data_IF_286710284804
#
_entry.id   IF_286710284804
#
_cell.length_a   1.000
_cell.length_b   1.000
_cell.length_c   1.000
_cell.angle_alpha   90.00
_cell.angle_beta   90.00
_cell.angle_gamma   90.00
#
_symmetry.space_group_name_H-M   'P 1'
#
loop_
_entity.id
_entity.type
_entity.pdbx_description
1 polymer ?
#
# COMPACT_ATOMS: atom_id res chain seq x y z
N UNK A 1 4.30 11.45 29.12
CA UNK A 1 4.79 12.78 29.41
C UNK A 1 4.28 13.73 28.53
N UNK A 2 3.66 13.48 27.15
CA UNK A 2 2.60 14.36 26.85
C UNK A 2 1.65 14.70 26.95
N UNK A 3 0.67 14.10 27.88
CA UNK A 3 -0.46 14.41 28.52
C UNK A 3 -0.14 15.29 29.65
N UNK A 4 0.91 15.34 30.35
CA UNK A 4 1.44 16.39 31.28
C UNK A 4 1.34 17.76 30.78
N UNK A 5 2.24 17.63 29.80
CA UNK A 5 2.25 19.10 28.67
C UNK A 5 0.89 19.36 28.50
N UNK A 6 -0.05 18.88 27.60
CA UNK A 6 -1.26 19.17 27.63
C UNK A 6 -1.95 20.07 28.63
N UNK A 7 -1.85 19.10 29.87
CA UNK A 7 -2.87 19.46 30.81
C UNK A 7 -2.13 21.09 31.42
N UNK A 8 -0.47 21.19 31.77
CA UNK A 8 -0.34 22.38 32.13
C UNK A 8 -0.80 23.38 31.13
N UNK A 9 -0.99 23.24 29.69
CA UNK A 9 -0.99 24.23 28.45
C UNK A 9 -2.66 24.62 28.88
N UNK A 10 -3.34 23.59 29.08
CA UNK A 10 -4.82 23.82 29.12
C UNK A 10 -5.61 24.74 30.33
N UNK A 11 -3.99 24.47 31.57
CA UNK A 11 -4.51 25.17 32.98
C UNK A 11 -4.02 26.46 32.48
N UNK A 12 -3.06 26.71 31.49
CA UNK A 12 -2.47 28.06 31.60
C UNK A 12 -3.00 28.76 30.52
N UNK A 13 -3.98 28.49 29.65
CA UNK A 13 -4.60 28.75 28.98
C UNK A 13 -6.19 29.76 29.44
N UNK A 14 -6.37 28.42 30.28
CA UNK A 14 -7.93 28.69 31.47
C UNK A 14 -7.60 30.35 32.15
N UNK A 15 -6.07 29.47 32.80
CA UNK A 15 -6.00 31.37 34.01
C UNK A 15 -5.81 32.68 32.96
N UNK A 16 -5.04 32.30 31.90
CA UNK A 16 -4.66 33.37 30.57
C UNK A 16 -6.45 34.17 30.55
N UNK A 17 -7.54 33.38 29.99
CA UNK A 17 -8.57 33.98 29.60
C UNK A 17 -9.29 34.38 30.80
N UNK A 18 -8.99 33.84 31.97
CA UNK A 18 -10.06 34.51 33.29
C UNK A 18 -8.98 35.92 33.23
N UNK A 19 -8.00 35.77 33.12
CA UNK A 19 -7.17 37.23 33.21
C UNK A 19 -8.25 38.29 32.63
N UNK A 20 -7.62 37.95 31.50
CA UNK A 20 -8.17 39.12 30.25
C UNK A 20 -10.16 39.11 30.40
N UNK A 21 -10.76 38.22 30.54
CA UNK A 21 -12.07 38.10 31.06
C UNK A 21 -12.66 39.39 32.32
N UNK A 22 -11.51 39.58 33.15
CA UNK A 22 -11.45 40.78 34.41
C UNK A 22 -11.07 42.01 33.90
N UNK A 23 -9.92 41.76 33.34
CA UNK A 23 -9.22 43.28 33.18
C UNK A 23 -10.48 43.58 31.29
N UNK A 24 -11.27 43.06 30.46
CA UNK A 24 -11.74 43.79 29.39
C UNK A 24 -13.07 43.81 30.16
N UNK A 25 -13.84 43.57 31.21
CA UNK A 25 -14.73 44.15 32.26
C UNK A 25 -14.88 46.17 32.09
N UNK A 26 -13.64 45.97 32.61
CA UNK A 26 -13.34 48.02 32.42
C UNK A 26 -13.23 48.90 31.03
N UNK A 27 -12.48 48.30 29.90
CA UNK A 27 -11.94 48.85 29.01
C UNK A 27 -13.37 49.28 27.84
N UNK A 28 -13.18 50.77 27.62
CA UNK A 28 -14.19 51.24 26.73
C UNK A 28 -14.27 50.49 25.00
N UNK A 29 -13.15 49.87 24.84
CA UNK A 29 -12.28 49.10 23.50
C UNK A 29 -12.79 47.25 23.87
N UNK A 30 -13.83 47.12 24.31
CA UNK A 30 -13.91 45.68 24.20
C UNK A 30 -13.67 44.79 23.37
N UNK A 31 -14.01 45.41 21.90
CA UNK A 31 -14.05 44.21 20.40
C UNK A 31 -12.35 44.37 20.19
N UNK A 32 -12.05 45.19 20.93
CA UNK A 32 -10.63 45.10 20.09
C UNK A 32 -9.21 43.63 21.15
N UNK A 33 -9.91 43.88 22.20
CA UNK A 33 -9.15 42.94 23.29
C UNK A 33 -10.25 41.37 23.00
N UNK A 34 -11.58 41.32 22.68
CA UNK A 34 -11.94 40.09 22.37
C UNK A 34 -11.02 39.36 21.08
N UNK A 35 -10.67 40.23 19.90
CA UNK A 35 -9.76 39.51 18.82
C UNK A 35 -8.67 39.36 18.92
N UNK A 36 -8.13 40.07 19.95
CA UNK A 36 -6.91 40.21 19.93
C UNK A 36 -6.88 38.64 20.86
N UNK A 37 -7.39 38.12 21.85
CA UNK A 37 -7.29 36.92 22.85
C UNK A 37 -7.70 35.98 21.53
N UNK A 38 -9.02 36.04 21.43
CA UNK A 38 -9.15 34.97 20.02
C UNK A 38 -7.68 34.70 19.14
N UNK A 39 -7.11 35.70 18.60
CA UNK A 39 -5.80 35.19 17.59
C UNK A 39 -4.73 35.23 17.98
N UNK A 40 -4.49 35.61 19.68
CA UNK A 40 -3.29 34.88 20.65
C UNK A 40 -3.27 33.24 20.30
N UNK A 41 -4.82 32.75 20.87
CA UNK A 41 -5.39 31.53 21.30
C UNK A 41 -5.12 30.44 19.88
N UNK A 42 -5.89 31.27 19.10
CA UNK A 42 -5.40 30.35 17.74
C UNK A 42 -4.02 30.24 17.27
N UNK A 43 -3.01 30.98 17.27
CA UNK A 43 -2.12 31.23 16.99
C UNK A 43 -0.84 29.99 18.02
N UNK A 44 -1.30 30.02 19.53
CA UNK A 44 -1.14 28.95 20.13
C UNK A 44 -1.41 27.61 19.99
N UNK A 45 -3.09 27.32 20.05
CA UNK A 45 -3.16 25.94 19.30
C UNK A 45 -2.69 25.26 18.08
N UNK A 46 -2.43 26.49 17.27
CA UNK A 46 -1.96 25.91 15.85
C UNK A 46 -0.50 25.55 16.07
N UNK A 47 0.25 25.82 17.14
CA UNK A 47 1.67 26.08 17.56
C UNK A 47 1.66 24.33 18.03
N UNK A 48 0.77 24.41 19.12
CA UNK A 48 0.74 22.92 19.51
C UNK A 48 -0.07 21.67 19.54
N UNK A 49 -0.95 21.98 18.64
CA UNK A 49 -1.88 20.76 17.99
C UNK A 49 -1.56 20.49 16.48
N UNK A 50 -0.42 20.95 15.71
CA UNK A 50 -0.65 20.43 14.32
C UNK A 50 -1.86 20.69 13.16
N UNK A 51 -1.88 20.03 11.78
CA UNK A 51 -3.02 20.52 11.03
C UNK A 51 -4.07 20.28 11.34
N UNK A 52 -4.44 18.78 11.72
CA UNK A 52 -5.65 18.63 12.29
C UNK A 52 -6.47 19.31 12.98
N UNK A 53 -5.98 19.72 13.98
CA UNK A 53 -6.51 20.44 15.21
C UNK A 53 -6.66 22.01 14.73
N UNK A 54 -5.85 22.31 13.62
CA UNK A 54 -6.31 23.64 12.91
C UNK A 54 -7.78 23.80 12.43
N UNK A 55 -8.21 22.64 11.56
CA UNK A 55 -9.13 22.88 10.78
C UNK A 55 -10.18 23.02 11.56
N UNK A 56 -10.05 22.03 12.53
CA UNK A 56 -11.34 21.73 13.65
C UNK A 56 -11.67 23.43 14.39
N UNK A 57 -10.33 24.17 15.15
CA UNK A 57 -10.61 25.28 15.42
C UNK A 57 -10.77 26.45 14.58
N UNK A 58 -10.50 26.49 13.19
CA UNK A 58 -10.65 27.54 11.85
C UNK A 58 -12.31 27.80 12.17
N UNK A 59 -12.86 26.30 11.88
CA UNK A 59 -14.49 26.43 11.79
C UNK A 59 -14.95 27.03 13.04
N UNK A 60 -14.49 26.46 14.52
CA UNK A 60 -15.02 27.25 15.76
C UNK A 60 -14.87 28.40 15.63
N UNK A 61 -13.37 29.14 15.48
CA UNK A 61 -13.31 30.90 15.08
C UNK A 61 -14.48 31.51 14.04
N UNK A 62 -14.93 30.80 13.06
CA UNK A 62 -15.51 31.24 11.60
C UNK A 62 -17.09 31.52 12.71
N UNK A 63 -17.59 30.10 12.90
CA UNK A 63 -18.90 30.49 13.90
C UNK A 63 -18.94 31.41 14.91
N UNK A 64 -17.90 31.39 15.85
CA UNK A 64 -17.45 32.38 16.63
C UNK A 64 -17.46 33.84 16.56
N UNK A 65 -17.05 33.88 15.35
CA UNK A 65 -16.88 34.97 14.73
C UNK A 65 -18.00 35.29 13.69
N UNK A 66 -19.12 34.57 12.95
CA UNK A 66 -20.18 35.07 12.71
C UNK A 66 -21.47 35.47 13.88
N UNK A 67 -21.73 34.71 14.87
CA UNK A 67 -22.06 34.98 16.13
C UNK A 67 -21.94 36.20 16.59
N UNK A 68 -20.69 36.93 16.89
CA UNK A 68 -20.73 38.22 17.04
C UNK A 68 -20.62 39.31 16.13
N UNK A 69 -20.81 38.88 14.61
CA UNK A 69 -21.18 39.94 13.83
C UNK A 69 -22.64 40.05 13.58
N UNK A 70 -23.97 38.74 14.51
CA UNK A 70 -24.86 38.57 14.11
C UNK A 70 -25.53 38.99 15.76
N UNK A 71 -25.06 39.51 16.91
CA UNK A 71 -25.32 39.77 18.07
C UNK A 71 -24.57 40.93 19.03
N UNK A 72 -25.22 42.23 18.58
CA UNK A 72 -24.60 43.34 19.06
C UNK A 72 -23.99 43.26 20.79
N UNK A 73 -23.99 42.69 21.48
CA UNK A 73 -23.82 42.01 22.31
C UNK A 73 -24.55 40.88 22.78
N UNK A 74 -23.52 39.08 22.79
CA UNK A 74 -24.44 38.20 23.55
C UNK A 74 -24.60 38.49 24.59
N UNK A 75 -25.36 37.96 25.25
CA UNK A 75 -25.86 38.03 26.70
C UNK A 75 -24.95 37.11 27.95
N UNK A 76 -24.08 37.18 28.47
CA UNK A 76 -22.78 36.81 29.06
C UNK A 76 -23.20 35.08 29.11
N UNK A 77 -24.22 34.78 29.57
CA UNK A 77 -24.24 33.43 29.24
C UNK A 77 -24.57 32.43 28.32
N UNK A 78 -24.78 33.23 26.94
CA UNK A 78 -24.33 32.37 25.61
C UNK A 78 -22.71 32.73 25.18
N UNK A 79 -21.78 33.37 25.65
CA UNK A 79 -19.96 33.42 25.83
C UNK A 79 -19.97 32.58 26.75
N UNK A 80 -20.44 31.92 27.77
CA UNK A 80 -20.14 31.16 28.70
C UNK A 80 -20.53 29.86 28.08
N UNK A 81 -21.75 29.35 27.76
CA UNK A 81 -22.15 27.97 27.30
C UNK A 81 -21.01 28.22 25.05
N UNK A 82 -20.44 29.06 24.67
CA UNK A 82 -19.67 28.82 23.38
C UNK A 82 -18.62 28.71 23.95
N UNK A 83 -18.10 28.64 25.56
CA UNK A 83 -16.66 28.75 25.78
C UNK A 83 -16.54 27.25 26.26
N UNK A 84 -17.79 26.57 27.32
CA UNK A 84 -18.35 25.00 27.35
C UNK A 84 -18.40 24.20 26.09
N UNK A 85 -18.78 24.86 25.13
CA UNK A 85 -18.91 23.56 24.18
C UNK A 85 -17.75 23.72 23.60
N UNK A 86 -16.59 24.78 23.37
CA UNK A 86 -15.42 24.60 23.37
C UNK A 86 -14.39 23.89 23.82
N UNK A 87 -14.23 24.13 24.67
CA UNK A 87 -13.35 23.27 25.63
C UNK A 87 -14.19 21.75 25.78
N UNK A 88 -15.70 21.33 25.79
CA UNK A 88 -15.67 19.53 25.52
C UNK A 88 -15.21 19.34 24.33
N UNK A 89 -15.20 19.95 22.98
CA UNK A 89 -15.06 19.55 21.55
C UNK A 89 -13.32 19.53 21.59
N UNK A 90 -12.29 20.58 22.79
CA UNK A 90 -11.15 20.38 22.77
C UNK A 90 -10.99 18.77 23.49
N UNK A 91 -11.75 18.63 24.65
CA UNK A 91 -11.40 17.64 25.31
C UNK A 91 -11.45 16.16 24.43
N UNK A 92 -12.70 16.27 23.87
CA UNK A 92 -13.21 14.98 22.41
C UNK A 92 -12.30 15.04 21.92
N UNK A 93 -11.63 16.17 21.01
CA UNK A 93 -10.73 15.91 20.27
C UNK A 93 -8.92 15.50 20.71
N UNK A 94 -9.12 15.84 22.11
CA UNK A 94 -7.80 15.43 22.36
C UNK A 94 -7.87 13.91 23.13
N UNK A 95 -8.92 13.31 23.16
CA UNK A 95 -9.20 12.13 23.87
C UNK A 95 -9.40 11.15 22.50
N UNK A 96 -9.60 11.59 21.18
CA UNK A 96 -9.84 10.78 19.69
C UNK A 96 -8.44 10.60 19.69
N UNK A 97 -7.70 11.84 19.71
CA UNK A 97 -6.27 12.01 19.44
C UNK A 97 -5.44 10.73 20.32
N UNK A 98 -5.56 10.79 21.46
CA UNK A 98 -4.78 9.79 22.17
C UNK A 98 -5.30 8.08 22.56
N UNK A 99 -6.90 8.43 21.56
CA UNK A 99 -7.53 6.93 21.30
C UNK A 99 -6.35 6.24 20.10
N UNK A 100 -6.15 7.13 18.97
CA UNK A 100 -5.71 6.86 17.80
C UNK A 100 -3.95 6.07 18.82
N UNK A 101 -3.38 7.24 19.39
CA UNK A 101 -2.25 6.71 19.61
C UNK A 101 -1.77 5.70 20.47
N UNK A 102 -2.88 4.94 20.93
CA UNK A 102 -2.89 3.84 22.09
C UNK A 102 -3.37 2.77 20.84
N UNK A 103 -4.21 3.19 19.91
CA UNK A 103 -4.62 1.95 19.48
C UNK A 103 -3.43 1.21 18.48
N UNK A 104 -2.47 2.43 17.90
CA UNK A 104 -0.95 2.29 17.40
C UNK A 104 0.04 1.49 18.73
N UNK A 105 0.13 1.78 19.48
CA UNK A 105 0.59 1.22 20.42
C UNK A 105 0.44 -0.11 20.72
N UNK A 106 -0.97 -0.84 20.60
CA UNK A 106 -1.42 -1.89 21.00
C UNK A 106 -1.02 -2.85 20.10
N UNK A 107 -1.03 -2.06 18.41
CA UNK A 107 -0.53 -2.99 16.96
C UNK A 107 0.33 -3.30 16.95
N UNK A 108 1.04 -2.07 16.93
CA UNK A 108 2.66 -2.74 17.38
C UNK A 108 3.34 -3.45 18.63
N UNK A 109 2.57 -4.14 19.16
CA UNK A 109 2.24 -4.49 20.20
C UNK A 109 1.84 -6.29 19.94
N UNK A 110 1.14 -6.09 19.24
CA UNK A 110 0.56 -7.26 18.49
C UNK A 110 1.20 -7.80 16.81
N UNK A 111 1.94 -6.53 16.75
CA UNK A 111 2.14 -7.07 15.40
C UNK A 111 3.72 -6.21 15.28
N UNK A 112 4.70 -6.93 15.31
CA UNK A 112 5.98 -6.26 15.65
C UNK A 112 6.65 -5.85 13.98
N UNK A 113 6.74 -4.94 14.05
CA UNK A 113 7.86 -4.27 13.14
C UNK A 113 8.59 -5.26 12.25
N UNK A 114 8.39 -5.77 11.64
CA UNK A 114 9.51 -6.81 10.21
C UNK A 114 10.46 -5.92 9.60
N UNK A 115 11.72 -5.73 9.37
CA UNK A 115 12.34 -5.12 8.20
C UNK A 115 12.56 -6.37 7.17
N UNK A 116 12.16 -5.77 5.74
CA UNK A 116 12.13 -6.88 4.56
C UNK A 116 13.88 -6.81 3.76
N UNK A 117 14.81 -5.71 4.80
CA UNK A 117 15.93 -6.18 4.07
C UNK A 117 16.57 -7.63 3.93
N UNK A 118 16.32 -8.58 5.11
CA UNK A 118 16.69 -9.88 5.17
C UNK A 118 16.16 -10.67 4.08
N UNK A 119 15.07 -10.52 3.82
CA UNK A 119 14.17 -10.91 2.59
C UNK A 119 14.62 -10.50 1.30
N UNK A 120 15.29 -9.54 1.00
CA UNK A 120 15.44 -8.75 -0.23
C UNK A 120 17.38 -8.85 -0.53
N UNK A 121 17.63 -9.47 0.55
CA UNK A 121 19.32 -9.65 0.50
C UNK A 121 19.60 -10.36 -0.94
N UNK A 122 18.83 -11.11 -1.33
CA UNK A 122 19.17 -11.41 -2.37
C UNK A 122 19.14 -10.61 -3.90
N UNK A 123 18.24 -9.65 -3.63
CA UNK A 123 18.39 -8.32 -4.44
C UNK A 123 19.04 -7.69 -4.70
N UNK A 124 19.96 -7.58 -3.28
CA UNK A 124 21.55 -6.63 -3.33
C UNK A 124 22.52 -7.59 -3.70
N UNK A 125 22.27 -8.85 -3.45
CA UNK A 125 23.38 -9.81 -4.06
C UNK A 125 23.35 -10.02 -5.81
N UNK A 126 22.24 -10.13 -6.32
CA UNK A 126 21.97 -9.93 -7.89
C UNK A 126 22.58 -8.36 -8.52
N UNK A 127 22.38 -7.42 -7.79
CA UNK A 127 22.73 -6.10 -8.20
C UNK A 127 24.24 -6.15 -7.87
N UNK A 128 24.55 -6.88 -7.20
CA UNK A 128 25.96 -7.13 -6.67
C UNK A 128 26.47 -7.86 -7.63
N UNK A 129 26.47 -8.81 -7.86
CA UNK A 129 27.17 -9.96 -8.84
C UNK A 129 26.55 -9.69 -10.49
N UNK A 130 25.42 -9.26 -10.22
CA UNK A 130 25.41 -8.33 -11.99
C UNK A 130 26.79 -7.53 -11.64
N UNK A 131 27.77 -7.07 -12.20
CA UNK A 131 28.45 -6.64 -12.96
C UNK A 131 27.52 -6.18 -14.10
N UNK A 132 27.20 -5.01 -14.21
CA UNK A 132 26.47 -4.56 -15.39
C UNK A 132 28.17 -4.27 -16.16
N UNK A 133 27.77 -4.95 -16.93
CA UNK A 133 29.15 -4.54 -17.78
C UNK A 133 29.38 -3.00 -18.10
N UNK A 134 30.31 -3.26 -17.41
CA UNK A 134 30.75 -1.25 -16.86
C UNK A 134 31.55 -1.08 -18.28
N UNK A 135 30.93 -0.28 -19.34
CA UNK A 135 31.48 -0.25 -20.30
C UNK A 135 32.89 0.18 -20.12
N UNK A 136 33.60 -0.02 -20.16
CA UNK A 136 34.93 0.03 -19.28
C UNK A 136 36.49 0.82 -20.52
N UNK A 137 35.62 0.14 -21.60
CA UNK A 137 36.25 0.92 -23.24
C UNK A 137 35.99 2.38 -23.06
N UNK A 138 36.11 3.16 -22.43
CA UNK A 138 36.28 4.65 -22.47
C UNK A 138 37.36 5.17 -23.74
N UNK A 139 36.76 5.25 -25.12
CA UNK A 139 36.88 5.91 -26.10
C UNK A 139 37.19 7.36 -26.65
N UNK A 140 37.97 8.48 -26.22
CA UNK A 140 38.03 9.67 -26.19
C UNK A 140 37.17 10.16 -27.57
N UNK A 141 37.30 9.60 -28.06
CA UNK A 141 36.84 10.59 -29.25
C UNK A 141 35.04 10.00 -29.45
N UNK A 142 35.08 8.79 -29.03
CA UNK A 142 33.45 8.70 -28.03
C UNK A 142 33.08 9.20 -27.10
N UNK A 143 33.70 9.66 -26.18
CA UNK A 143 33.62 10.76 -25.45
C UNK A 143 32.81 11.70 -25.86
N UNK A 144 33.19 12.45 -26.63
CA UNK A 144 32.84 13.79 -27.58
C UNK A 144 31.57 13.50 -28.17
N UNK A 145 31.61 12.36 -29.03
CA UNK A 145 30.72 11.60 -29.91
C UNK A 145 29.49 11.80 -28.53
N UNK A 146 29.65 11.05 -27.41
CA UNK A 146 28.92 10.80 -26.17
C UNK A 146 28.66 12.33 -25.71
N UNK A 147 28.76 13.36 -25.71
CA UNK A 147 28.19 14.40 -24.85
C UNK A 147 27.55 14.95 -26.18
N UNK A 148 27.51 15.35 -27.29
CA UNK A 148 26.61 15.54 -28.26
C UNK A 148 25.34 14.70 -28.19
N UNK A 149 25.51 13.24 -28.09
CA UNK A 149 25.12 11.85 -27.71
C UNK A 149 24.36 12.18 -26.59
N UNK A 150 24.85 12.49 -25.52
CA UNK A 150 23.97 12.86 -24.40
C UNK A 150 23.65 13.99 -23.21
N UNK A 151 23.93 15.67 -24.97
CA UNK A 151 22.89 16.78 -24.48
C UNK A 151 22.01 15.90 -25.21
N UNK A 152 21.68 15.52 -26.62
CA UNK A 152 20.58 14.47 -26.90
C UNK A 152 20.19 13.83 -26.37
N UNK A 153 20.45 12.75 -25.42
CA UNK A 153 20.74 12.03 -24.43
C UNK A 153 20.08 12.54 -22.79
N UNK A 154 20.41 13.74 -22.72
CA UNK A 154 19.87 14.72 -21.32
C UNK A 154 18.49 14.72 -21.95
N UNK A 155 18.51 15.38 -23.31
CA UNK A 155 16.78 15.61 -23.52
C UNK A 155 16.27 14.17 -23.56
N UNK A 156 16.55 13.27 -24.34
CA UNK A 156 15.73 12.26 -24.07
C UNK A 156 15.91 11.63 -23.29
N UNK A 157 16.81 11.28 -22.40
CA UNK A 157 16.46 11.22 -20.81
C UNK A 157 15.64 12.01 -20.02
N UNK A 158 15.52 13.21 -20.20
CA UNK A 158 14.24 14.13 -19.40
C UNK A 158 13.26 13.68 -19.98
N UNK A 159 13.21 14.01 -21.36
CA UNK A 159 12.07 13.13 -22.36
C UNK A 159 11.51 12.11 -21.75
N UNK A 160 12.61 10.51 -21.56
CA UNK A 160 11.90 9.65 -21.11
C UNK A 160 11.83 9.38 -19.86
N UNK A 161 12.49 9.90 -18.87
CA UNK A 161 12.35 10.35 -17.51
C UNK A 161 10.29 10.73 -17.64
N UNK A 162 10.53 11.78 -17.79
CA UNK A 162 9.26 12.95 -17.98
C UNK A 162 7.74 11.37 -18.50
N UNK A 163 8.36 10.74 -20.03
CA UNK A 163 7.31 9.80 -20.37
C UNK A 163 7.13 8.71 -19.58
N UNK A 164 8.04 8.31 -18.57
CA UNK A 164 8.22 7.00 -17.77
C UNK A 164 7.69 7.93 -16.16
N UNK A 165 8.18 8.87 -15.66
CA UNK A 165 7.18 9.44 -14.68
C UNK A 165 5.70 9.61 -14.74
N UNK A 166 5.46 10.37 -16.64
CA UNK A 166 3.90 10.60 -16.66
C UNK A 166 3.51 9.11 -16.95
N UNK A 167 4.03 7.77 -17.45
CA UNK A 167 3.80 6.61 -17.64
C UNK A 167 3.12 5.86 -16.07
N UNK A 168 4.53 6.10 -15.53
CA UNK A 168 4.30 5.71 -13.44
C UNK A 168 3.18 6.29 -13.18
N UNK A 169 2.69 8.13 -13.29
CA UNK A 169 2.11 8.97 -12.63
C UNK A 169 0.75 8.45 -13.58
N UNK A 170 0.52 7.90 -14.59
CA UNK A 170 -0.69 7.14 -15.81
C UNK A 170 -1.24 6.03 -15.23
N UNK A 171 -0.22 5.18 -14.57
CA UNK A 171 -0.52 4.45 -13.86
C UNK A 171 -0.83 4.17 -12.61
N UNK A 172 -0.17 5.12 -11.90
CA UNK A 172 -0.48 5.36 -10.35
C UNK A 172 -1.97 5.97 -10.17
N UNK A 173 -2.45 7.27 -11.33
CA UNK A 173 -3.51 7.64 -11.87
C UNK A 173 -4.45 7.15 -12.70
N UNK A 174 -4.67 5.78 -12.85
CA UNK A 174 -5.51 4.81 -13.99
C UNK A 174 -6.54 4.63 -12.57
N UNK A 175 -7.89 4.85 -13.51
CA UNK A 175 -9.14 4.21 -12.62
C UNK A 175 -8.73 2.65 -12.61
N UNK A 176 -8.34 2.12 -11.84
CA UNK A 176 -7.77 1.11 -11.55
C UNK A 176 -6.40 0.17 -10.42
N UNK A 177 -5.64 1.36 -11.08
CA UNK A 177 -4.28 1.62 -10.06
C UNK A 177 -3.58 2.98 -9.70
N UNK A 178 -3.05 2.88 -8.63
CA UNK A 178 -2.76 4.00 -8.12
C UNK A 178 -2.89 4.10 -6.43
N UNK A 179 -2.58 5.34 -5.61
CA UNK A 179 -2.13 5.55 -4.06
C UNK A 179 -3.62 6.03 -4.10
N UNK A 180 -4.59 6.10 -4.46
CA UNK A 180 -5.90 6.10 -3.66
C UNK A 180 -6.46 4.46 -3.85
N UNK A 181 -6.13 3.23 -3.78
CA UNK A 181 -6.56 2.18 -3.76
C UNK A 181 -5.77 1.28 -2.50
N UNK A 182 -4.83 1.97 -1.98
CA UNK A 182 -4.73 1.51 0.18
C UNK A 182 -6.14 2.64 0.55
N UNK A 183 -7.19 2.08 0.78
CA UNK A 183 -8.13 2.33 1.73
C UNK A 183 -6.59 2.40 2.69
N UNK A 184 -6.59 4.06 3.50
CA UNK A 184 -5.60 4.22 4.37
C UNK A 184 -5.81 2.62 5.67
N UNK A 185 -4.90 1.22 4.85
CA UNK A 185 -5.36 0.38 6.22
C UNK A 185 -4.49 0.70 7.50
N UNK A 186 -6.01 1.57 8.08
CA UNK A 186 -5.52 1.82 9.43
C UNK A 186 -5.46 0.00 10.37
N UNK A 187 -4.86 -0.20 11.66
CA UNK A 187 -3.92 -1.00 11.62
C UNK A 187 -5.87 -2.23 12.09
N UNK A 188 -6.90 -1.39 11.83
CA UNK A 188 -7.79 -1.88 12.17
C UNK A 188 -8.73 -3.12 11.03
N UNK A 189 -7.75 -2.73 9.99
CA UNK A 189 -8.04 -4.03 8.96
C UNK A 189 -6.78 -5.05 8.92
N UNK A 190 -5.93 -4.88 9.76
CA UNK A 190 -5.20 -6.42 9.58
C UNK A 190 -6.09 -7.46 10.85
N UNK A 191 -6.79 -8.02 9.56
CA UNK A 191 -7.48 -8.72 10.14
C UNK A 191 -6.66 -10.05 10.30
N UNK A 192 -7.11 -10.60 11.53
CA UNK A 192 -6.44 -11.90 12.36
C UNK A 192 -6.15 -13.17 11.18
N UNK A 193 -5.45 -12.74 9.59
CA UNK A 193 -4.91 -14.19 9.14
C UNK A 193 -4.18 -14.89 9.49
N UNK A 194 -4.76 -16.06 9.99
CA UNK A 194 -3.65 -16.87 9.84
C UNK A 194 -2.60 -16.98 8.70
N UNK A 195 -1.81 -17.59 8.88
CA UNK A 195 -0.99 -18.33 7.82
C UNK A 195 -1.46 -18.89 7.11
N UNK A 196 -1.15 -18.58 5.69
CA UNK A 196 -1.45 -19.50 4.25
C UNK A 196 -1.87 -21.03 4.48
N UNK A 197 -2.85 -21.50 4.46
CA UNK A 197 -2.53 -22.92 4.70
C UNK A 197 -1.76 -23.71 3.81
N UNK A 198 -1.07 -25.17 4.66
CA UNK A 198 -0.33 -26.14 3.40
C UNK A 198 -1.56 -26.78 2.85
N UNK A 199 -2.05 -26.66 1.58
CA UNK A 199 -2.81 -27.30 0.33
C UNK A 199 -2.27 -28.36 -0.36
N UNK A 200 -2.18 -29.34 -0.14
CA UNK A 200 -1.58 -30.42 -1.08
C UNK A 200 -2.37 -30.10 -2.12
N UNK A 201 -1.71 -30.25 -3.20
CA UNK A 201 -2.22 -30.75 -5.08
C UNK A 201 -2.36 -32.09 -4.40
N UNK A 202 -4.00 -32.11 -5.96
CA UNK A 202 -3.91 -33.46 -5.76
C UNK A 202 -3.36 -34.53 -5.86
N UNK A 203 -3.96 -35.83 -5.43
CA UNK A 203 -2.41 -36.43 -5.17
C UNK A 203 -2.15 -37.41 -6.73
N UNK A 204 -2.66 -37.67 -7.73
CA UNK A 204 -2.03 -37.51 -8.91
C UNK A 204 -1.15 -36.74 -9.03
N UNK A 205 -0.76 -35.73 -8.58
CA UNK A 205 0.07 -35.30 -8.91
C UNK A 205 1.54 -34.88 -8.53
N UNK A 206 1.44 -35.69 -7.21
CA UNK A 206 2.42 -35.50 -6.35
C UNK A 206 3.45 -36.21 -7.25
N UNK A 207 3.82 -37.44 -7.94
CA UNK A 207 4.11 -37.69 -8.55
C UNK A 207 4.41 -38.45 -9.97
N UNK A 208 3.84 -38.02 -11.33
CA UNK A 208 5.02 -38.04 -12.07
C UNK A 208 6.29 -37.29 -11.71
N UNK A 209 6.99 -37.78 -10.81
CA UNK A 209 8.50 -37.54 -10.80
C UNK A 209 9.05 -37.78 -12.20
N UNK A 210 9.47 -36.92 -12.75
CA UNK A 210 9.59 -37.23 -14.56
C UNK A 210 10.95 -37.73 -14.07
N UNK A 211 11.01 -39.09 -14.02
CA UNK A 211 12.62 -39.66 -14.27
C UNK A 211 12.57 -40.01 -15.32
N UNK A 212 11.90 -39.34 -16.33
CA UNK A 212 11.63 -39.08 -17.79
C UNK A 212 12.72 -37.70 -17.63
N UNK A 213 14.02 -37.55 -18.37
CA UNK A 213 14.76 -36.50 -18.10
C UNK A 213 14.01 -35.60 -18.56
N UNK A 214 13.74 -34.29 -18.67
CA UNK A 214 12.76 -33.27 -19.61
C UNK A 214 14.18 -33.52 -20.95
N UNK A 215 13.51 -33.77 -22.36
CA UNK A 215 14.59 -33.62 -22.86
C UNK A 215 15.12 -32.21 -22.79
N UNK A 216 16.62 -32.70 -22.99
CA UNK A 216 18.00 -31.50 -22.26
C UNK A 216 17.69 -30.57 -23.62
N UNK A 217 17.62 -31.67 -24.97
CA UNK A 217 17.42 -30.84 -26.40
C UNK A 217 15.70 -30.41 -26.35
N UNK A 218 15.71 -29.13 -25.90
CA UNK A 218 14.67 -28.01 -26.46
C UNK A 218 15.48 -28.10 -28.25
N UNK A 219 16.25 -29.31 -28.75
CA UNK A 219 15.94 -28.73 -30.16
C UNK A 219 14.99 -28.51 -30.61
N UNK A 220 15.23 -27.41 -30.89
CA UNK A 220 13.92 -26.29 -31.57
C UNK A 220 12.99 -27.91 -32.85
N UNK A 221 11.98 -27.38 -32.03
CA UNK A 221 11.23 -28.42 -33.20
C UNK A 221 11.77 -28.68 -34.75
N UNK A 222 12.13 -29.60 -35.14
CA UNK A 222 12.40 -29.11 -36.80
C UNK A 222 11.45 -28.24 -37.38
N UNK A 223 11.74 -27.48 -37.60
CA UNK A 223 10.60 -26.54 -38.88
C UNK A 223 9.84 -27.11 -40.12
N UNK A 224 9.57 -28.38 -39.19
CA UNK A 224 9.11 -29.50 -40.05
C UNK A 224 7.16 -28.99 -40.12
N UNK A 225 6.71 -28.49 -40.95
CA UNK A 225 5.69 -28.27 -41.65
C UNK A 225 4.56 -28.54 -40.66
N UNK A 226 4.24 -27.59 -40.31
CA UNK A 226 2.93 -27.50 -39.36
C UNK A 226 1.58 -26.98 -39.79
N UNK A 227 2.06 -27.42 -41.25
CA UNK A 227 0.65 -27.15 -42.21
C UNK A 227 0.27 -28.73 -42.27
N UNK A 228 0.57 -29.77 -41.90
CA UNK A 228 0.35 -30.72 -42.45
C UNK A 228 -0.61 -31.45 -40.79
N UNK A 229 -1.69 -31.41 -41.18
CA UNK A 229 -2.43 -32.19 -40.46
C UNK A 229 -3.25 -31.40 -39.28
N UNK A 230 -3.66 -30.41 -38.74
CA UNK A 230 -4.87 -29.88 -37.84
C UNK A 230 -5.71 -30.68 -38.37
N UNK A 231 -6.21 -31.95 -36.96
CA UNK A 231 -7.62 -32.59 -37.45
C UNK A 231 -8.28 -31.48 -37.20
N UNK A 232 -9.16 -31.89 -38.58
CA UNK A 232 -10.39 -31.20 -39.09
C UNK A 232 -11.45 -31.22 -38.17
N UNK A 233 -11.57 -30.03 -37.34
CA UNK A 233 -12.67 -29.41 -37.15
C UNK A 233 -13.96 -30.14 -36.49
N UNK A 234 -14.42 -31.74 -36.54
CA UNK A 234 -15.68 -31.59 -36.40
C UNK A 234 -15.68 -32.75 -35.28
N UNK A 235 -15.07 -32.95 -34.35
CA UNK A 235 -14.68 -32.71 -33.08
C UNK A 235 -14.10 -31.33 -32.04
N UNK A 236 -15.71 -30.77 -31.81
CA UNK A 236 -15.45 -29.08 -31.53
C UNK A 236 -15.28 -29.44 -29.67
N UNK A 237 -14.33 -29.37 -29.15
CA UNK A 237 -13.99 -29.69 -28.47
C UNK A 237 -14.28 -28.37 -27.32
N UNK A 238 -15.04 -28.37 -26.81
CA UNK A 238 -15.69 -27.48 -25.78
C UNK A 238 -15.02 -26.35 -25.28
N UNK A 239 -14.59 -25.37 -26.05
CA UNK A 239 -13.84 -24.04 -25.68
C UNK A 239 -14.16 -23.72 -25.03
N UNK A 240 -13.30 -23.84 -23.59
CA UNK A 240 -13.99 -22.83 -22.35
C UNK A 240 -13.61 -21.62 -22.47
N UNK A 241 -14.35 -20.41 -22.52
CA UNK A 241 -14.06 -18.95 -22.80
C UNK A 241 -12.86 -18.66 -22.43
N UNK A 242 -12.29 -17.96 -23.01
CA UNK A 242 -11.14 -17.41 -22.89
C UNK A 242 -11.45 -16.27 -21.57
N UNK A 243 -12.47 -15.80 -21.82
CA UNK A 243 -12.80 -15.30 -20.36
C UNK A 243 -12.56 -15.74 -19.18
N UNK A 244 -13.45 -16.68 -18.93
CA UNK A 244 -13.10 -17.42 -17.84
C UNK A 244 -12.41 -18.15 -17.13
N UNK A 245 -11.24 -18.54 -17.85
CA UNK A 245 -9.78 -18.17 -17.83
C UNK A 245 -9.07 -17.15 -17.16
N UNK A 246 -9.24 -16.11 -17.74
CA UNK A 246 -8.87 -14.54 -17.08
C UNK A 246 -9.36 -13.97 -15.95
N UNK A 247 -10.29 -14.59 -15.62
CA UNK A 247 -11.24 -14.40 -14.47
C UNK A 247 -10.53 -15.26 -13.34
N UNK A 248 -10.44 -16.62 -13.61
CA UNK A 248 -9.63 -17.59 -12.82
C UNK A 248 -8.38 -17.31 -12.47
N UNK A 249 -7.68 -16.45 -13.21
CA UNK A 249 -6.62 -16.16 -13.27
C UNK A 249 -6.37 -14.58 -12.20
N UNK A 250 -7.21 -13.83 -12.71
CA UNK A 250 -6.96 -12.37 -12.08
C UNK A 250 -7.89 -13.23 -10.50
N UNK A 251 -9.00 -14.02 -10.05
CA UNK A 251 -9.03 -14.15 -8.50
C UNK A 251 -7.99 -15.04 -8.33
N UNK A 252 -7.25 -15.80 -8.99
CA UNK A 252 -6.03 -16.44 -8.11
C UNK A 252 -5.20 -15.82 -7.95
N UNK A 253 -4.79 -14.32 -8.58
CA UNK A 253 -3.59 -13.79 -8.44
C UNK A 253 -4.04 -12.77 -6.93
N UNK A 254 -5.89 -12.24 -6.98
CA UNK A 254 -5.86 -12.10 -6.01
C UNK A 254 -5.87 -12.61 -4.59
N UNK A 255 -5.71 -13.87 -4.88
CA UNK A 255 -6.13 -14.79 -3.49
C UNK A 255 -4.26 -14.87 -2.91
N UNK A 256 -3.61 -15.30 -3.85
CA UNK A 256 -2.25 -15.44 -3.66
C UNK A 256 -1.56 -14.05 -3.12
N UNK A 257 -1.84 -12.70 -3.51
CA UNK A 257 -1.65 -11.62 -3.16
C UNK A 257 -2.49 -10.92 -2.03
N UNK A 258 -3.39 -11.70 -1.30
CA UNK A 258 -3.93 -11.67 -0.39
C UNK A 258 -4.34 -9.59 0.06
N UNK A 259 -4.94 -9.06 -0.30
CA UNK A 259 -4.41 -7.50 0.57
C UNK A 259 -4.53 -7.59 2.07
N UNK A 260 -4.87 -8.02 2.55
CA UNK A 260 -4.85 -8.54 3.98
C UNK A 260 -3.67 -9.26 4.52
N UNK A 261 -2.66 -9.75 3.99
CA UNK A 261 -1.52 -10.41 4.00
C UNK A 261 -0.70 -9.03 3.85
N UNK A 262 -0.48 -8.00 3.20
CA UNK A 262 0.59 -7.41 2.92
C UNK A 262 0.85 -6.71 4.46
N UNK A 263 0.12 -6.21 5.41
CA UNK A 263 0.06 -5.95 6.61
C UNK A 263 0.03 -4.66 6.80
N UNK A 264 0.74 -3.75 7.54
CA UNK A 264 0.75 -2.13 7.92
C UNK A 264 1.86 -1.52 7.38
N UNK A 265 2.23 -1.08 6.12
CA UNK A 265 3.69 -0.79 5.68
C UNK A 265 3.98 1.08 6.12
N UNK A 266 5.00 0.75 6.77
CA UNK A 266 5.32 1.72 7.73
C UNK A 266 6.68 2.74 6.50
N UNK A 267 7.30 1.85 6.31
CA UNK A 267 8.08 2.77 4.93
C UNK A 267 8.71 1.51 4.27
N UNK A 268 9.69 1.67 3.07
CA UNK A 268 9.59 0.71 1.73
C UNK A 268 10.60 -0.86 2.50
N UNK A 269 11.07 -0.87 3.53
CA UNK A 269 12.48 -1.55 4.45
C UNK A 269 11.62 -2.16 5.36
N UNK A 270 10.34 -1.67 5.81
CA UNK A 270 9.53 -1.92 7.17
C UNK A 270 8.13 -1.75 7.23
N UNK A 271 7.50 -3.46 7.74
CA UNK A 271 6.21 -3.79 7.52
C UNK A 271 5.59 -4.63 8.94
N UNK A 272 4.61 -4.33 9.85
CA UNK A 272 3.79 -4.75 10.88
C UNK A 272 3.04 -5.97 10.33
N UNK A 273 2.97 -6.71 10.80
CA UNK A 273 1.54 -8.02 10.77
C UNK A 273 2.11 -8.68 9.04
N UNK A 274 2.72 -8.55 8.30
CA UNK A 274 3.09 -8.78 6.95
C UNK A 274 3.07 -10.81 7.00
N UNK A 275 2.10 -10.78 6.13
CA UNK A 275 2.25 -12.63 6.06
C UNK A 275 2.55 -12.80 4.56
N UNK A 276 3.24 -14.02 4.88
CA UNK A 276 4.30 -14.34 3.47
C UNK A 276 2.83 -14.57 2.34
N UNK A 277 2.97 -14.51 0.96
CA UNK A 277 2.08 -14.31 0.41
C UNK A 277 1.90 -15.95 -0.38
N UNK A 278 0.58 -16.83 -0.56
CA UNK A 278 0.35 -18.02 -0.69
C UNK A 278 -0.85 -18.17 -1.24
N UNK A 279 -1.42 -19.00 -1.89
CA UNK A 279 -2.70 -19.48 -1.96
C UNK A 279 -3.35 -20.23 -0.68
N UNK A 280 -4.49 -19.63 -0.64
CA UNK A 280 -5.47 -19.90 0.64
C UNK A 280 -6.60 -20.42 0.04
N UNK A 281 -6.75 -20.84 -0.81
CA UNK A 281 -7.90 -21.58 -1.35
C UNK A 281 -7.61 -22.37 -2.64
N UNK A 282 -8.08 -23.53 -3.30
CA UNK A 282 -7.48 -23.81 -4.45
C UNK A 282 -8.02 -23.38 -5.63
N UNK A 283 -7.78 -22.48 -6.99
CA UNK A 283 -8.43 -22.08 -7.63
C UNK A 283 -9.60 -23.34 -8.55
N UNK A 284 -11.04 -22.45 -8.57
CA UNK A 284 -11.97 -22.87 -8.78
C UNK A 284 -12.27 -22.32 -10.16
N UNK A 285 -12.21 -23.05 -11.08
CA UNK A 285 -12.75 -21.94 -12.60
C UNK A 285 -14.35 -22.22 -12.55
N UNK A 286 -14.89 -21.24 -11.88
CA UNK A 286 -16.38 -20.74 -11.43
C UNK A 286 -17.16 -21.78 -12.42
N UNK A 287 -18.34 -22.14 -12.47
CA UNK A 287 -19.11 -22.86 -12.81
C UNK A 287 -20.75 -21.81 -13.02
N UNK A 288 -20.57 -20.75 -13.47
CA UNK A 288 -21.78 -19.83 -13.19
C UNK A 288 -22.79 -20.38 -14.00
N UNK A 289 -22.24 -20.92 -15.27
CA UNK A 289 -23.08 -21.23 -16.34
C UNK A 289 -23.77 -22.77 -16.66
N UNK A 290 -22.48 -23.84 -16.21
CA UNK A 290 -22.43 -25.03 -17.02
C UNK A 290 -23.51 -26.63 -15.88
N UNK A 291 -24.79 -25.85 -15.65
CA UNK A 291 -25.60 -27.22 -15.58
C UNK A 291 -25.59 -28.06 -17.07
N UNK A 292 -25.26 -27.71 -17.95
CA UNK A 292 -25.58 -28.17 -19.64
C UNK A 292 -24.37 -28.31 -20.32
N UNK A 293 -22.99 -28.18 -19.89
CA UNK A 293 -21.92 -29.03 -20.86
C UNK A 293 -20.57 -29.17 -20.11
N UNK A 294 -20.87 -30.00 -19.28
CA UNK A 294 -19.77 -30.57 -18.35
C UNK A 294 -18.11 -30.74 -18.77
N UNK A 295 -17.59 -29.76 -19.43
CA UNK A 295 -16.40 -29.62 -19.70
C UNK A 295 -15.53 -29.52 -18.22
N UNK A 296 -15.03 -30.87 -17.57
CA UNK A 296 -14.47 -29.90 -15.93
C UNK A 296 -12.86 -30.19 -16.47
N UNK A 297 -12.59 -28.56 -16.45
CA UNK A 297 -11.58 -28.14 -16.28
C UNK A 297 -10.66 -28.45 -14.86
N UNK A 298 -9.46 -29.13 -15.26
CA UNK A 298 -8.67 -29.54 -13.95
C UNK A 298 -7.09 -29.21 -13.43
N UNK A 299 -7.43 -27.97 -12.74
CA UNK A 299 -5.92 -27.81 -12.56
C UNK A 299 -4.86 -28.80 -12.33
N UNK A 300 -4.08 -29.04 -13.67
CA UNK A 300 -3.25 -30.14 -13.92
C UNK A 300 -1.84 -29.86 -12.90
N UNK A 301 -1.78 -28.31 -13.23
CA UNK A 301 -0.19 -27.90 -12.25
C UNK A 301 -0.21 -26.71 -11.83
N UNK A 302 0.00 -26.14 -11.17
CA UNK A 302 0.35 -24.52 -10.79
C UNK A 302 2.32 -24.47 -10.35
N UNK A 303 2.84 -23.54 -11.00
CA UNK A 303 3.82 -23.34 -11.00
C UNK A 303 4.18 -21.51 -10.46
N UNK A 304 5.31 -21.97 -9.68
CA UNK A 304 6.00 -20.83 -9.00
C UNK A 304 7.10 -20.70 -10.05
N UNK A 305 6.87 -18.78 -10.65
CA UNK A 305 8.61 -18.71 -11.58
C UNK A 305 9.16 -17.95 -10.78
N UNK A 306 10.16 -17.78 -10.39
CA UNK A 306 10.71 -16.73 -9.81
C UNK A 306 11.93 -16.31 -11.27
N UNK A 307 11.55 -14.86 -11.26
CA UNK A 307 12.03 -13.84 -12.61
C UNK A 307 13.14 -12.55 -11.59
N UNK A 308 13.08 -12.55 -10.69
CA UNK A 308 14.22 -11.99 -9.82
C UNK A 308 15.14 -12.49 -9.07
N UNK A 309 14.60 -13.93 -8.52
CA UNK A 309 15.58 -14.08 -6.66
C UNK A 309 16.65 -15.03 -7.27
N UNK A 310 16.98 -15.77 -8.73
CA UNK A 310 17.59 -16.35 -9.03
C UNK A 310 18.58 -15.49 -10.90
N UNK A 311 19.43 -16.25 -10.86
CA UNK A 311 20.40 -15.38 -12.18
C UNK A 311 19.29 -15.54 -13.39
N UNK A 312 19.08 -16.66 -13.40
CA UNK A 312 18.04 -16.96 -14.49
C UNK A 312 16.65 -17.54 -13.73
N UNK A 313 15.63 -17.52 -14.87
CA UNK A 313 14.21 -18.09 -14.24
C UNK A 313 14.00 -19.38 -14.09
N UNK A 314 13.95 -19.70 -12.64
CA UNK A 314 13.85 -20.69 -12.09
C UNK A 314 12.16 -20.93 -11.19
N UNK A 315 12.03 -21.86 -11.77
CA UNK A 315 10.34 -22.76 -11.56
C UNK A 315 10.57 -23.47 -10.27
N UNK A 316 10.05 -23.38 -8.73
CA UNK A 316 9.65 -24.16 -7.72
C UNK A 316 8.89 -25.60 -8.13
N UNK A 317 9.69 -26.66 -7.16
CA UNK A 317 8.68 -27.82 -7.89
C UNK A 317 7.70 -28.28 -6.82
N UNK A 318 7.04 -27.76 -6.17
CA UNK A 318 6.22 -27.55 -5.26
C UNK A 318 5.19 -29.24 -5.84
N UNK A 319 4.75 -30.15 -4.48
CA UNK A 319 3.80 -30.64 -4.22
C UNK A 319 2.50 -30.07 -3.54
N UNK A 320 2.53 -29.09 -3.21
CA UNK A 320 1.76 -28.26 -2.67
C UNK A 320 1.11 -27.31 -3.62
N UNK A 321 0.27 -25.96 -3.07
CA UNK A 321 0.30 -24.81 -3.51
C UNK A 321 1.55 -23.98 -2.98
N UNK A 322 1.20 -23.10 -4.05
CA UNK A 322 2.56 -22.10 -3.79
C UNK A 322 2.16 -21.55 -2.68
N UNK A 323 3.64 -21.07 -1.59
CA UNK A 323 3.23 -20.11 -0.89
C UNK A 323 5.22 -19.86 -0.54
N UNK A 324 5.03 -17.84 -0.29
CA UNK A 324 6.25 -17.63 -0.62
C UNK A 324 7.29 -18.45 0.60
N UNK A 325 6.58 -18.41 1.98
CA UNK A 325 7.45 -19.34 3.14
C UNK A 325 8.13 -20.27 2.66
N UNK A 326 7.56 -20.92 2.26
CA UNK A 326 7.99 -22.76 1.80
C UNK A 326 9.41 -22.63 1.32
N UNK A 327 9.33 -21.73 0.28
CA UNK A 327 10.36 -21.34 -0.93
C UNK A 327 11.71 -21.69 -0.42
N UNK A 328 12.19 -21.67 0.46
CA UNK A 328 13.26 -21.78 1.33
C UNK A 328 13.74 -23.02 1.41
N UNK A 329 12.93 -24.39 1.06
CA UNK A 329 13.76 -25.45 1.36
C UNK A 329 13.17 -26.71 0.22
N UNK A 330 11.92 -25.60 -0.68
CA UNK A 330 11.56 -25.76 -2.14
C UNK A 330 12.64 -25.73 -3.42
N UNK A 331 13.03 -27.50 -3.66
CA UNK A 331 13.85 -27.23 -5.11
C UNK A 331 13.15 -26.86 -6.39
N UNK A 332 14.43 -26.13 -6.59
CA UNK A 332 13.96 -24.97 -8.56
C UNK A 332 14.41 -26.19 -9.69
N UNK A 333 13.86 -25.92 -10.64
CA UNK A 333 14.23 -26.12 -11.90
C UNK A 333 14.68 -25.43 -12.51
N UNK A 334 15.58 -25.30 -13.67
CA UNK A 334 16.00 -24.00 -14.61
C UNK A 334 15.37 -24.56 -15.89
#
# INVERSE_FOLDING_TARGET
MFLIWLMVSLFGFGIYFLLIAIGTGQTKHRRAVYFTVLAYSFVAASIAYGAPVLTTHVVWMIAFSLLLLITAMPPVWAMSLACLLFLLGCVWASWDAVRLLRIDEQYQARFPVHSLSDRLDYEQTVMANHEYEQITHFDPDRLNDFRVAHQRHLERSRALERIHRSAVNRFISSPGFGVFRFPEFGPEWIDELDAAPSIPLPSEYAIRKSSTPFPDHLTTPPAADWETEVPSSESAEPSVPHQALWETHLDSAGDFVNEGSVGYVEDIEHVSGFLAHGFREMPTIDRQDSEKTATRWRLTQLQLVSLLKHPEPAVYNSSELPRMDALKDISTRR
#
